data_IF_733542344070
#
_entry.id   IF_733542344070
#
_cell.length_a   1.000
_cell.length_b   1.000
_cell.length_c   1.000
_cell.angle_alpha   90.00
_cell.angle_beta   90.00
_cell.angle_gamma   90.00
#
_symmetry.space_group_name_H-M   'P 1'
#
loop_
_entity.id
_entity.type
_entity.pdbx_description
1 polymer ?
#
# COMPACT_ATOMS: atom_id res chain seq x y z
N UNK A 1 10.37 50.87 -47.26
CA UNK A 1 10.70 51.97 -46.51
C UNK A 1 10.46 51.47 -45.19
N UNK A 2 11.40 51.18 -44.31
CA UNK A 2 12.41 51.40 -43.32
C UNK A 2 11.99 52.56 -42.57
N UNK A 3 11.91 52.68 -40.83
CA UNK A 3 13.50 52.13 -40.84
C UNK A 3 13.12 52.35 -38.88
N UNK A 4 14.23 50.98 -38.30
CA UNK A 4 14.41 50.23 -36.70
C UNK A 4 14.96 51.05 -35.81
N UNK A 5 14.77 50.32 -34.69
CA UNK A 5 15.57 50.91 -33.75
C UNK A 5 14.75 51.14 -31.90
N UNK A 6 15.17 50.74 -31.16
CA UNK A 6 15.93 49.63 -30.19
C UNK A 6 16.23 49.83 -28.78
N UNK A 7 15.99 49.34 -28.04
CA UNK A 7 16.64 49.70 -26.30
C UNK A 7 16.06 48.09 -25.98
N UNK A 8 17.46 47.62 -25.22
CA UNK A 8 17.60 46.17 -24.52
C UNK A 8 19.07 46.96 -23.35
N UNK A 9 18.06 46.21 -21.87
CA UNK A 9 19.11 45.74 -21.44
C UNK A 9 18.19 46.27 -19.77
N UNK A 10 18.21 45.28 -18.44
CA UNK A 10 19.31 44.28 -17.91
C UNK A 10 19.40 44.28 -16.38
N UNK A 11 19.16 43.17 -15.68
CA UNK A 11 19.47 42.75 -14.72
C UNK A 11 18.94 43.39 -13.33
N UNK A 12 18.18 41.82 -13.16
CA UNK A 12 17.71 42.04 -11.41
C UNK A 12 19.02 41.21 -10.63
N UNK A 13 20.04 42.32 -9.70
CA UNK A 13 21.27 41.53 -8.52
C UNK A 13 20.68 41.61 -7.34
N UNK A 14 19.87 40.46 -6.61
CA UNK A 14 19.65 41.03 -4.85
C UNK A 14 20.74 39.43 -5.04
N UNK A 15 21.77 39.48 -4.15
CA UNK A 15 22.56 38.51 -3.69
C UNK A 15 22.31 38.46 -2.64
N UNK A 16 21.76 36.88 -2.05
CA UNK A 16 21.99 36.66 -0.46
C UNK A 16 22.36 35.20 -0.56
N UNK A 17 23.91 35.53 0.18
CA UNK A 17 24.42 34.35 1.14
C UNK A 17 23.86 32.63 0.90
N UNK A 18 25.18 32.16 0.14
CA UNK A 18 25.35 30.57 0.32
C UNK A 18 25.32 30.23 2.02
N UNK A 19 24.82 29.66 2.43
CA UNK A 19 24.60 29.07 3.48
C UNK A 19 24.34 27.17 3.26
N UNK A 20 25.54 26.64 3.04
CA UNK A 20 25.60 24.90 2.62
C UNK A 20 24.71 24.60 4.03
N UNK A 21 23.56 24.12 3.68
CA UNK A 21 22.25 23.36 4.23
C UNK A 21 21.83 22.21 3.66
N UNK A 22 22.52 21.27 4.37
CA UNK A 22 21.90 19.71 3.87
C UNK A 22 20.72 19.07 3.06
N UNK A 23 20.96 18.39 1.69
CA UNK A 23 19.54 18.46 0.96
C UNK A 23 18.12 17.48 1.62
N UNK A 24 17.62 18.77 1.89
CA UNK A 24 16.42 18.96 2.26
C UNK A 24 15.98 17.90 1.66
N UNK A 25 15.37 16.80 1.88
CA UNK A 25 14.81 15.86 1.05
C UNK A 25 13.39 16.94 0.29
N UNK A 26 13.27 17.32 -0.52
CA UNK A 26 12.15 18.20 -0.94
C UNK A 26 10.67 17.30 -1.25
N UNK A 27 10.03 17.57 0.13
CA UNK A 27 8.79 16.64 0.19
C UNK A 27 7.69 16.86 -1.29
N UNK A 28 7.74 16.54 -1.95
CA UNK A 28 7.16 16.70 -3.49
C UNK A 28 5.62 16.68 -2.74
N UNK A 29 5.02 18.02 -3.26
CA UNK A 29 3.45 18.49 -3.09
C UNK A 29 2.64 17.93 -3.97
N UNK A 30 1.93 16.89 -3.41
CA UNK A 30 1.14 15.92 -4.47
C UNK A 30 -0.12 17.19 -4.30
N UNK A 31 -0.47 17.46 -5.50
CA UNK A 31 -1.68 18.01 -5.77
C UNK A 31 -3.19 17.46 -4.94
N UNK A 32 -3.82 17.61 -5.10
CA UNK A 32 -5.52 17.33 -4.39
C UNK A 32 -5.90 16.28 -5.24
N UNK A 33 -5.85 16.61 -6.32
CA UNK A 33 -6.97 15.61 -7.58
C UNK A 33 -5.33 15.15 -8.29
N UNK A 34 -4.12 14.72 -7.59
CA UNK A 34 -3.12 14.02 -8.33
C UNK A 34 -3.83 12.18 -7.76
N UNK A 35 -3.49 11.53 -9.07
CA UNK A 35 -3.95 9.84 -9.17
C UNK A 35 -2.80 9.13 -8.56
N UNK A 36 -2.74 8.80 -7.45
CA UNK A 36 -2.63 7.56 -7.05
C UNK A 36 -2.31 6.05 -7.08
N UNK A 37 -1.13 5.26 -7.97
CA UNK A 37 -1.83 4.10 -7.48
C UNK A 37 -1.60 3.44 -6.81
N UNK A 38 -3.14 2.27 -6.64
CA UNK A 38 -3.07 1.81 -5.35
C UNK A 38 -3.80 0.42 -5.45
N UNK A 39 -2.93 -0.81 -5.65
CA UNK A 39 -2.68 -1.95 -5.56
C UNK A 39 -3.64 -2.80 -5.20
N UNK A 40 -4.92 -3.64 -4.93
CA UNK A 40 -5.28 -4.30 -3.65
C UNK A 40 -4.77 -5.33 -3.37
N UNK A 41 -5.00 -5.05 -2.14
CA UNK A 41 -4.56 -6.78 -1.26
C UNK A 41 -5.55 -7.72 -0.74
N UNK A 42 -6.92 -7.24 -1.02
CA UNK A 42 -7.53 -8.75 -0.82
C UNK A 42 -8.14 -8.99 -2.13
N UNK A 43 -8.74 -10.31 -1.84
CA UNK A 43 -8.98 -11.05 -2.71
C UNK A 43 -10.57 -11.05 -2.87
N UNK A 44 -11.34 -10.74 -4.18
CA UNK A 44 -12.52 -10.17 -4.58
C UNK A 44 -12.49 -8.90 -4.68
N UNK A 45 -14.20 -8.46 -5.01
CA UNK A 45 -13.76 -6.80 -5.51
C UNK A 45 -13.27 -6.30 -4.03
N UNK A 46 -13.01 -5.37 -4.27
CA UNK A 46 -13.14 -4.00 -3.56
C UNK A 46 -13.37 -2.52 -3.60
N UNK A 47 -14.29 -1.97 -2.92
CA UNK A 47 -15.05 -1.31 -2.79
C UNK A 47 -14.25 0.18 -1.57
N UNK A 48 -13.65 1.05 -2.41
CA UNK A 48 -13.43 2.39 -1.16
C UNK A 48 -13.96 3.76 -2.03
N UNK A 49 -15.24 4.50 -1.00
CA UNK A 49 -16.14 5.47 -1.19
C UNK A 49 -14.88 6.51 -0.79
N UNK A 50 -14.52 7.70 -1.95
CA UNK A 50 -13.90 8.74 -1.83
C UNK A 50 -14.92 9.90 -0.66
N UNK A 51 -14.66 10.13 0.30
CA UNK A 51 -15.35 10.76 0.88
C UNK A 51 -15.37 12.44 0.35
N UNK A 52 -13.61 12.60 -0.08
CA UNK A 52 -13.82 14.00 -0.92
C UNK A 52 -14.29 14.63 -2.16
N UNK A 53 -13.96 13.33 -3.17
CA UNK A 53 -14.36 13.25 -4.29
C UNK A 53 -15.68 12.82 -4.90
N UNK A 54 -16.84 11.98 -4.24
CA UNK A 54 -17.52 11.62 -4.57
C UNK A 54 -17.54 9.99 -5.26
N UNK A 55 -16.03 9.86 -5.62
CA UNK A 55 -15.56 8.60 -6.35
C UNK A 55 -15.92 6.91 -5.98
N UNK A 56 -16.92 6.15 -6.18
CA UNK A 56 -16.82 5.17 -6.22
C UNK A 56 -15.69 4.11 -6.56
N UNK A 57 -13.90 4.27 -6.06
CA UNK A 57 -13.26 3.43 -6.26
C UNK A 57 -13.09 1.99 -6.06
N UNK A 58 -13.57 0.92 -7.43
CA UNK A 58 -13.49 -0.04 -7.55
C UNK A 58 -12.25 -1.32 -7.81
N UNK A 59 -11.93 -2.25 -6.92
CA UNK A 59 -10.81 -3.19 -7.70
C UNK A 59 -11.53 -4.44 -7.91
N UNK A 60 -11.10 -5.29 -8.99
CA UNK A 60 -11.85 -6.32 -9.34
C UNK A 60 -11.62 -7.39 -8.40
N UNK A 61 -10.04 -7.45 -8.14
CA UNK A 61 -9.56 -8.16 -7.17
C UNK A 61 -8.12 -8.49 -6.83
N UNK A 62 -7.64 -9.63 -6.16
CA UNK A 62 -5.92 -8.77 -5.59
C UNK A 62 -5.37 -9.02 -7.02
N UNK A 63 -4.33 -7.48 -6.51
CA UNK A 63 -3.43 -7.59 -7.38
C UNK A 63 -3.68 -6.68 -8.50
N UNK A 64 -5.30 -5.93 -8.65
CA UNK A 64 -5.28 -5.21 -9.54
C UNK A 64 -5.03 -3.89 -9.14
N UNK A 65 -4.72 -3.16 -9.75
CA UNK A 65 -3.93 -1.59 -9.42
C UNK A 65 -5.53 -0.53 -10.06
N UNK A 66 -5.49 0.81 -9.05
CA UNK A 66 -6.31 1.42 -9.31
C UNK A 66 -5.83 2.53 -8.72
N UNK A 67 -6.33 3.92 -9.56
CA UNK A 67 -5.68 5.21 -9.69
C UNK A 67 -6.73 6.25 -8.75
N UNK A 68 -6.29 6.11 -7.35
CA UNK A 68 -7.08 7.03 -6.30
C UNK A 68 -6.37 8.70 -6.08
N UNK A 69 -7.62 9.22 -5.66
CA UNK A 69 -6.69 10.65 -5.58
C UNK A 69 -6.50 10.81 -4.30
N UNK A 70 -5.17 11.34 -4.27
CA UNK A 70 -4.82 12.03 -3.51
C UNK A 70 -5.69 12.30 -2.18
N UNK A 71 -6.17 13.39 -2.51
CA UNK A 71 -7.58 14.26 -1.30
C UNK A 71 -8.27 12.97 -0.74
N UNK A 72 -8.70 11.70 -1.35
CA UNK A 72 -9.10 10.35 -1.03
C UNK A 72 -8.36 9.95 0.41
N UNK A 73 -6.90 9.52 -0.40
CA UNK A 73 -5.97 8.87 0.39
C UNK A 73 -5.61 9.46 1.43
N UNK A 74 -5.38 10.51 1.34
CA UNK A 74 -5.11 11.59 2.73
C UNK A 74 -6.41 11.45 3.62
N UNK A 75 -7.39 11.92 3.21
CA UNK A 75 -8.62 11.94 4.17
C UNK A 75 -8.81 9.77 4.58
N UNK A 76 -8.46 9.01 4.26
CA UNK A 76 -8.04 7.98 4.60
C UNK A 76 -7.28 7.52 5.79
N UNK A 77 -6.32 8.20 5.71
CA UNK A 77 -5.05 8.30 6.77
C UNK A 77 -5.32 9.18 7.42
N UNK A 78 -5.88 10.71 7.22
CA UNK A 78 -6.60 11.17 8.43
C UNK A 78 -7.66 10.83 9.36
N UNK A 79 -8.27 9.92 8.58
CA UNK A 79 -9.25 9.34 9.53
C UNK A 79 -9.00 7.69 10.47
N UNK A 80 -7.75 7.25 10.18
CA UNK A 80 -6.98 6.53 10.41
C UNK A 80 -7.96 4.96 9.84
N UNK A 81 -8.62 5.11 8.70
CA UNK A 81 -9.36 4.26 8.14
C UNK A 81 -8.42 2.68 7.91
N UNK A 82 -9.59 1.86 8.07
CA UNK A 82 -9.17 0.44 8.02
C UNK A 82 -8.50 0.16 6.48
N UNK A 83 -9.00 0.80 5.74
CA UNK A 83 -8.28 0.40 4.29
C UNK A 83 -6.79 0.88 4.41
N UNK A 84 -5.94 1.75 5.27
CA UNK A 84 -5.25 1.93 4.85
C UNK A 84 -3.94 1.31 6.11
N UNK A 85 -4.54 1.11 7.83
CA UNK A 85 -4.01 0.52 8.53
C UNK A 85 -4.47 -0.67 9.25
N UNK A 86 -5.50 -1.75 8.09
CA UNK A 86 -5.60 -3.09 8.04
C UNK A 86 -5.89 -2.97 6.65
N UNK A 87 -4.47 -2.96 6.07
CA UNK A 87 -4.38 -2.47 4.52
C UNK A 87 -5.21 -3.33 3.39
N UNK A 88 -6.29 -3.13 3.05
CA UNK A 88 -6.85 -3.74 1.63
C UNK A 88 -6.58 -3.32 0.55
N UNK A 89 -6.05 -2.50 0.38
CA UNK A 89 -5.13 -1.91 -1.19
C UNK A 89 -3.56 -1.16 -0.62
N UNK A 90 -2.56 -1.79 -1.24
CA UNK A 90 -0.83 -0.85 -1.13
C UNK A 90 -0.79 0.22 -2.00
N UNK A 91 -0.08 1.44 -1.53
CA UNK A 91 -0.15 2.13 -2.39
C UNK A 91 1.31 2.50 -3.30
N UNK A 92 1.12 2.26 -4.58
CA UNK A 92 2.13 2.12 -5.34
C UNK A 92 2.96 3.24 -5.59
N UNK A 93 3.44 3.85 -4.77
CA UNK A 93 3.90 5.54 -5.01
C UNK A 93 5.04 5.48 -4.43
N UNK A 94 6.05 4.87 -4.37
CA UNK A 94 7.38 5.39 -3.25
C UNK A 94 7.30 6.90 -2.76
N UNK A 95 7.47 7.84 -4.15
CA UNK A 95 7.33 9.41 -3.15
C UNK A 95 6.57 9.83 -2.81
N UNK A 96 5.31 9.50 -2.33
CA UNK A 96 4.17 9.15 -1.62
C UNK A 96 4.44 8.93 -0.11
N UNK A 97 5.13 7.55 -0.13
CA UNK A 97 5.47 6.89 0.91
C UNK A 97 6.80 7.17 1.27
N UNK A 98 7.70 8.15 0.98
CA UNK A 98 8.47 8.48 1.18
C UNK A 98 8.74 10.57 1.84
N UNK A 99 7.24 10.90 1.79
CA UNK A 99 6.93 11.52 2.05
C UNK A 99 6.91 11.97 4.12
N UNK A 100 7.57 12.76 4.83
CA UNK A 100 7.42 12.49 6.12
C UNK A 100 6.11 12.37 7.03
N UNK A 101 5.03 12.49 6.32
CA UNK A 101 3.87 13.00 6.49
C UNK A 101 2.82 11.04 6.34
N UNK A 102 3.68 10.27 5.86
CA UNK A 102 3.09 8.73 5.33
C UNK A 102 4.13 7.89 5.96
N UNK A 103 5.29 8.07 6.84
CA UNK A 103 6.20 7.30 7.18
C UNK A 103 5.46 6.10 7.99
N UNK A 104 4.37 6.97 8.91
CA UNK A 104 3.52 5.79 9.96
C UNK A 104 3.02 4.77 8.69
N UNK A 105 2.45 4.75 7.44
CA UNK A 105 1.95 3.77 6.40
C UNK A 105 2.97 3.39 5.77
N UNK A 106 4.40 4.31 5.95
CA UNK A 106 5.78 2.81 5.24
C UNK A 106 6.15 2.28 6.11
N UNK A 107 6.22 2.52 7.01
CA UNK A 107 6.39 1.48 8.24
C UNK A 107 5.19 0.22 8.37
N UNK A 108 3.87 0.79 8.24
CA UNK A 108 3.20 -0.36 8.69
C UNK A 108 3.30 -1.59 6.87
N UNK A 109 3.68 -0.70 6.09
CA UNK A 109 3.83 -1.68 4.63
C UNK A 109 5.02 -2.68 4.60
N UNK A 110 6.45 -1.97 5.05
CA UNK A 110 7.87 -2.59 5.25
C UNK A 110 7.41 -3.82 6.27
N UNK A 111 6.97 -3.64 7.56
CA UNK A 111 6.66 -5.11 8.20
C UNK A 111 5.67 -5.68 7.40
N UNK A 112 4.89 -5.42 6.59
CA UNK A 112 3.73 -6.10 5.97
C UNK A 112 4.37 -6.94 4.67
N UNK A 113 5.66 -6.30 3.50
CA UNK A 113 6.35 -6.53 3.13
C UNK A 113 6.77 -8.02 3.32
N UNK A 114 7.60 -7.76 4.66
CA UNK A 114 8.41 -8.91 5.17
C UNK A 114 7.54 -10.42 5.21
N UNK A 115 6.00 -9.98 5.02
CA UNK A 115 5.27 -10.92 5.10
C UNK A 115 5.06 -11.40 3.68
N UNK A 116 4.79 -10.54 2.42
CA UNK A 116 4.32 -10.46 1.42
C UNK A 116 4.68 -11.50 0.47
N UNK A 117 6.45 -12.40 1.02
CA UNK A 117 6.70 -13.53 0.26
C UNK A 117 5.36 -14.39 1.02
N UNK A 118 4.33 -14.30 0.73
CA UNK A 118 3.31 -15.67 1.11
C UNK A 118 4.04 -17.31 0.77
N UNK A 119 4.89 -17.08 0.19
CA UNK A 119 5.52 -18.24 0.03
C UNK A 119 6.53 -18.61 0.94
N UNK A 120 7.44 -17.93 1.64
CA UNK A 120 8.41 -17.72 2.37
C UNK A 120 7.79 -17.57 3.72
N UNK A 121 6.45 -17.10 4.12
CA UNK A 121 5.20 -16.90 4.99
C UNK A 121 4.73 -18.49 5.38
N UNK A 122 4.50 -18.79 4.56
CA UNK A 122 4.63 -20.62 4.55
C UNK A 122 5.34 -21.18 4.57
N UNK A 123 6.69 -20.91 4.54
CA UNK A 123 7.75 -21.88 4.61
C UNK A 123 7.86 -21.51 6.13
N UNK A 124 7.44 -20.96 6.73
CA UNK A 124 7.60 -20.22 8.52
C UNK A 124 7.54 -21.41 9.47
N UNK A 125 7.88 -21.65 10.06
CA UNK A 125 7.54 -22.68 11.02
C UNK A 125 6.33 -22.57 11.53
N UNK A 126 5.63 -23.65 12.31
CA UNK A 126 3.97 -23.72 12.63
C UNK A 126 3.91 -22.78 13.59
N UNK A 127 4.47 -22.75 14.81
CA UNK A 127 5.00 -21.56 15.78
C UNK A 127 4.53 -19.97 15.40
N UNK A 128 5.73 -19.53 14.72
CA UNK A 128 5.71 -18.23 13.68
C UNK A 128 4.97 -17.95 12.85
N UNK A 129 4.60 -19.04 11.90
CA UNK A 129 3.26 -18.57 11.18
C UNK A 129 2.01 -18.02 12.14
N UNK A 130 1.85 -19.10 13.18
CA UNK A 130 0.31 -18.85 13.93
C UNK A 130 0.43 -16.93 14.64
N UNK A 131 1.74 -16.93 14.76
CA UNK A 131 1.91 -15.41 15.41
C UNK A 131 1.90 -14.49 14.50
N UNK A 132 2.74 -15.16 12.79
CA UNK A 132 2.56 -13.43 12.15
C UNK A 132 1.12 -13.64 11.18
N UNK A 133 0.53 -15.11 11.42
CA UNK A 133 -1.07 -14.73 11.23
C UNK A 133 -1.96 -14.13 12.14
N UNK A 134 -1.95 -14.24 12.99
CA UNK A 134 -2.53 -13.45 14.17
C UNK A 134 -2.15 -11.60 14.03
N UNK A 135 -0.93 -11.32 13.43
CA UNK A 135 -0.65 -10.10 12.97
C UNK A 135 -0.95 -9.52 12.13
N UNK A 136 -1.31 -10.00 10.33
CA UNK A 136 -1.51 -9.70 9.35
C UNK A 136 -3.21 -9.37 9.38
N UNK A 137 -3.35 -8.41 8.47
CA UNK A 137 -4.31 -7.65 8.24
C UNK A 137 -5.15 -8.71 7.17
N UNK A 138 -6.39 -8.12 7.64
CA UNK A 138 -7.80 -9.38 7.05
C UNK A 138 -7.88 -9.33 5.16
N UNK A 139 -7.01 -8.57 4.63
CA UNK A 139 -7.08 -8.49 3.39
C UNK A 139 -5.74 -9.57 2.88
N UNK A 140 -5.00 -9.52 3.63
CA UNK A 140 -3.85 -10.42 3.98
C UNK A 140 -4.27 -11.99 4.66
N UNK A 141 -4.29 -11.93 5.49
CA UNK A 141 -5.36 -13.15 6.13
C UNK A 141 -6.30 -13.97 5.09
N UNK A 142 -7.03 -13.42 4.07
CA UNK A 142 -8.12 -13.49 3.17
C UNK A 142 -7.08 -14.43 2.34
N UNK A 143 -5.76 -13.61 1.41
CA UNK A 143 -5.16 -14.28 0.96
C UNK A 143 -4.15 -15.74 1.11
N UNK A 144 -3.40 -15.56 2.08
CA UNK A 144 -2.95 -16.61 2.90
C UNK A 144 -3.86 -17.55 3.20
N UNK A 145 -5.01 -17.53 3.21
CA UNK A 145 -6.31 -18.94 3.48
C UNK A 145 -6.39 -19.34 2.05
N UNK A 146 -6.50 -18.65 1.06
CA UNK A 146 -6.98 -18.76 -0.19
C UNK A 146 -5.28 -20.25 -1.04
N UNK A 147 -4.12 -18.69 -0.79
CA UNK A 147 -3.14 -19.70 -0.82
C UNK A 147 -2.91 -21.34 -0.34
N UNK A 148 -3.41 -21.63 0.80
CA UNK A 148 -3.31 -22.53 1.55
C UNK A 148 -4.12 -23.50 1.57
N UNK A 149 -5.17 -23.03 0.77
CA UNK A 149 -6.10 -24.10 -0.04
C UNK A 149 -6.17 -24.36 -1.09
N UNK A 150 -5.89 -23.59 -2.17
CA UNK A 150 -5.07 -23.96 -3.03
C UNK A 150 -4.00 -25.14 -2.83
N UNK A 151 -2.61 -24.87 -2.55
CA UNK A 151 -1.60 -25.74 -1.88
C UNK A 151 -2.35 -27.19 -1.26
N UNK A 152 -3.76 -26.94 -0.51
CA UNK A 152 -3.89 -28.25 0.21
C UNK A 152 -4.61 -29.15 -1.15
N UNK A 153 -5.75 -28.26 -1.67
CA UNK A 153 -6.35 -28.88 -2.98
C UNK A 153 -5.27 -29.45 -4.09
N UNK A 154 -4.13 -28.90 -4.27
CA UNK A 154 -2.85 -29.65 -5.10
C UNK A 154 -2.22 -30.75 -4.44
N UNK A 155 -2.09 -30.93 -3.47
CA UNK A 155 -2.00 -32.17 -2.49
C UNK A 155 -0.03 -31.61 -2.01
N UNK A 156 0.11 -30.49 -2.19
CA UNK A 156 1.45 -29.66 -1.98
C UNK A 156 1.34 -29.26 -0.63
N UNK A 157 0.41 -28.91 -0.13
CA UNK A 157 0.64 -28.57 1.16
C UNK A 157 1.01 -29.65 2.78
N UNK A 158 2.15 -29.90 3.24
CA UNK A 158 2.22 -31.23 3.72
C UNK A 158 1.96 -30.63 5.34
N UNK A 159 1.44 -29.68 5.85
CA UNK A 159 1.33 -29.36 7.44
C UNK A 159 0.51 -28.39 7.94
N UNK A 160 -0.24 -30.06 8.51
CA UNK A 160 -1.24 -30.53 9.13
C UNK A 160 -1.17 -28.74 10.62
N UNK A 161 -0.64 -28.76 11.17
CA UNK A 161 -0.64 -27.74 12.12
C UNK A 161 -0.63 -26.17 11.73
N UNK A 162 -0.08 -25.94 10.33
CA UNK A 162 -0.27 -24.91 10.00
C UNK A 162 -1.88 -24.46 9.51
N UNK A 163 -2.54 -25.38 8.82
CA UNK A 163 -3.76 -25.61 8.64
C UNK A 163 -4.54 -25.51 9.79
N UNK A 164 -4.28 -26.07 10.96
CA UNK A 164 -4.96 -26.05 12.03
C UNK A 164 -4.98 -24.41 12.95
N UNK A 165 -3.58 -24.15 12.35
CA UNK A 165 -3.27 -22.74 13.33
C UNK A 165 -4.18 -21.31 12.41
N UNK A 166 -4.21 -21.88 10.70
CA UNK A 166 -5.34 -21.12 9.72
C UNK A 166 -6.94 -20.69 10.25
N UNK A 167 -7.29 -22.23 10.30
CA UNK A 167 -8.47 -23.06 11.08
C UNK A 167 -9.02 -22.28 12.29
N UNK A 168 -7.97 -21.80 13.36
CA UNK A 168 -8.26 -21.16 14.85
C UNK A 168 -8.30 -19.70 14.70
N UNK A 169 -6.98 -19.19 13.51
CA UNK A 169 -7.23 -17.81 13.07
C UNK A 169 -7.98 -17.43 12.55
N UNK A 170 -8.15 -17.59 11.60
CA UNK A 170 -9.06 -17.40 10.57
C UNK A 170 -10.38 -17.74 10.31
N UNK A 171 -10.49 -18.53 11.51
CA UNK A 171 -11.73 -19.73 11.53
C UNK A 171 -12.69 -20.27 10.17
N UNK A 172 -11.67 -21.19 9.75
CA UNK A 172 -11.76 -22.13 8.19
C UNK A 172 -12.24 -23.61 9.00
N UNK A 173 -12.06 -24.19 8.09
CA UNK A 173 -12.30 -25.56 8.01
C UNK A 173 -11.30 -26.32 7.08
N UNK A 174 -10.63 -26.09 6.78
CA UNK A 174 -9.48 -26.30 6.06
C UNK A 174 -9.17 -28.12 6.41
N UNK A 175 -9.19 -28.38 7.58
CA UNK A 175 -8.77 -29.43 8.39
C UNK A 175 -9.83 -30.42 7.85
N UNK A 176 -10.50 -30.34 7.00
CA UNK A 176 -11.99 -30.95 7.07
C UNK A 176 -11.91 -31.24 4.96
N UNK A 177 -10.55 -30.57 4.38
CA UNK A 177 -10.14 -30.79 3.01
C UNK A 177 -9.20 -31.95 3.00
N UNK A 178 -8.72 -32.56 4.32
CA UNK A 178 -7.37 -33.21 4.21
C UNK A 178 -7.75 -34.75 4.38
#
# INVERSE_FOLDING_TARGET
>A
MATRRAATKTVATTENTTKETAPVKTTKKFEQNELIECRSLVQGTLFMPGKQSDILYRWDGYGDVREVEYRDLYSLKSSRSPYIYDPCFQIENDELLEDPRWKDVKDLYDNLYDASDINQFLALSPAQFKKALAEVPKGLKTAIKIEVATRLDNGTFDSIQKVRAVDEICGTELEKMI
#
